data_IF_050760161698
#
_entry.id   IF_050760161698
#
_cell.length_a   1.000
_cell.length_b   1.000
_cell.length_c   1.000
_cell.angle_alpha   90.00
_cell.angle_beta   90.00
_cell.angle_gamma   90.00
#
_symmetry.space_group_name_H-M   'P 1'
#
loop_
_entity.id
_entity.type
_entity.pdbx_description
1 polymer ?
#
# COMPACT_ATOMS: atom_id res chain seq x y z
N UNK A 1 6.05 -34.48 5.81
CA UNK A 1 5.68 -33.65 7.04
C UNK A 1 4.30 -33.33 6.63
N UNK A 2 3.18 -33.89 7.88
CA UNK A 2 1.89 -33.03 8.13
C UNK A 2 1.62 -31.94 8.85
N UNK A 3 1.09 -31.19 8.15
CA UNK A 3 0.40 -29.81 8.60
C UNK A 3 -1.58 -30.19 8.38
N UNK A 4 -1.96 -29.35 9.59
CA UNK A 4 -3.36 -28.93 10.07
C UNK A 4 -3.20 -27.76 9.39
N UNK A 5 -3.83 -26.95 8.50
CA UNK A 5 -3.92 -25.89 8.15
C UNK A 5 -5.35 -25.46 7.97
N UNK A 6 -5.24 -24.02 8.98
CA UNK A 6 -6.87 -23.78 8.49
C UNK A 6 -6.12 -22.44 7.80
N UNK A 7 -7.07 -21.85 6.67
CA UNK A 7 -6.96 -20.37 6.56
C UNK A 7 -8.42 -19.30 6.55
N UNK A 8 -7.80 -18.40 6.89
CA UNK A 8 -9.04 -17.03 7.70
C UNK A 8 -9.12 -15.98 6.66
N UNK A 9 -10.29 -15.68 6.40
CA UNK A 9 -10.05 -14.04 5.76
C UNK A 9 -10.53 -13.47 7.12
N UNK A 10 -10.07 -12.59 7.46
CA UNK A 10 -10.49 -11.93 8.92
C UNK A 10 -10.76 -12.95 10.29
N UNK A 11 -11.71 -12.92 10.75
CA UNK A 11 -12.36 -13.71 11.47
C UNK A 11 -13.34 -15.19 10.51
N UNK A 12 -13.65 -15.05 9.41
CA UNK A 12 -14.18 -16.26 8.62
C UNK A 12 -13.54 -17.21 8.26
N UNK A 13 -13.64 -18.45 8.38
CA UNK A 13 -12.55 -19.77 8.09
C UNK A 13 -13.29 -19.92 6.46
N UNK A 14 -12.29 -19.89 5.55
CA UNK A 14 -12.46 -20.17 4.41
C UNK A 14 -12.13 -21.25 3.75
N UNK A 15 -10.72 -22.09 4.29
CA UNK A 15 -11.18 -23.29 4.02
C UNK A 15 -9.97 -23.97 5.64
N UNK A 16 -9.74 -25.45 5.53
CA UNK A 16 -9.26 -26.04 6.46
C UNK A 16 -8.76 -27.57 5.87
N UNK A 17 -7.73 -27.74 5.98
CA UNK A 17 -6.93 -28.93 5.18
C UNK A 17 -6.37 -29.70 6.16
N UNK A 18 -5.73 -30.94 5.80
CA UNK A 18 -4.92 -31.38 6.64
C UNK A 18 -3.31 -32.39 4.83
N UNK A 19 -2.64 -31.26 5.08
CA UNK A 19 -1.56 -31.50 3.81
C UNK A 19 -0.06 -31.92 4.38
N UNK A 20 0.04 -33.18 3.51
CA UNK A 20 1.54 -33.46 3.83
C UNK A 20 2.37 -32.84 2.56
N UNK A 21 3.53 -32.58 2.98
CA UNK A 21 4.67 -31.58 2.89
C UNK A 21 6.22 -31.88 2.97
N UNK A 22 7.48 -31.86 1.84
CA UNK A 22 8.44 -31.38 2.16
C UNK A 22 8.83 -30.07 3.65
N UNK A 23 10.00 -30.80 4.50
CA UNK A 23 10.63 -29.49 5.04
C UNK A 23 11.10 -28.74 4.43
N UNK A 24 11.60 -28.86 3.16
CA UNK A 24 12.53 -27.68 2.49
C UNK A 24 11.16 -26.61 1.45
N UNK A 25 10.15 -26.71 2.05
CA UNK A 25 9.49 -25.84 0.88
C UNK A 25 8.75 -24.75 1.80
N UNK A 26 8.41 -24.06 1.51
CA UNK A 26 8.05 -22.94 2.53
C UNK A 26 6.23 -23.15 3.11
N UNK A 27 6.50 -21.89 3.45
CA UNK A 27 4.88 -21.39 4.05
C UNK A 27 3.51 -20.69 2.69
N UNK A 28 4.42 -20.11 1.66
CA UNK A 28 3.78 -20.14 0.53
C UNK A 28 2.88 -21.02 -0.07
N UNK A 29 4.15 -22.42 -0.59
CA UNK A 29 3.86 -23.50 -1.38
C UNK A 29 2.80 -24.40 -0.29
N UNK A 30 3.27 -23.94 0.79
CA UNK A 30 1.51 -24.92 1.75
C UNK A 30 0.44 -24.18 1.38
N UNK A 31 0.51 -22.84 1.41
CA UNK A 31 -0.65 -22.29 1.04
C UNK A 31 -1.28 -22.05 -0.17
N UNK A 32 -0.38 -22.32 -1.15
CA UNK A 32 -0.93 -22.62 -2.76
C UNK A 32 -1.48 -23.96 -2.12
N UNK A 33 -1.28 -24.71 -1.98
CA UNK A 33 -1.85 -26.14 -1.91
C UNK A 33 -2.68 -26.41 -1.57
N UNK A 34 -3.19 -25.53 -0.57
CA UNK A 34 -4.28 -25.61 0.18
C UNK A 34 -5.37 -24.50 -0.26
N UNK A 35 -5.42 -23.72 -1.41
CA UNK A 35 -6.18 -22.80 -1.57
C UNK A 35 -6.00 -23.07 -3.17
N UNK A 36 -5.25 -23.92 -3.69
CA UNK A 36 -4.77 -23.85 -5.07
C UNK A 36 -5.32 -22.17 -5.94
N UNK A 37 -4.43 -21.72 -5.83
CA UNK A 37 -4.78 -20.46 -6.05
C UNK A 37 -3.40 -19.47 -5.15
N UNK A 38 -3.01 -18.24 -6.20
CA UNK A 38 -1.62 -17.54 -5.41
C UNK A 38 -2.83 -16.36 -5.02
N UNK A 39 -2.48 -16.01 -3.55
CA UNK A 39 -3.20 -14.57 -3.23
C UNK A 39 -2.33 -14.18 -2.39
N UNK A 40 -0.71 -13.64 -3.12
CA UNK A 40 0.86 -12.57 -2.75
C UNK A 40 0.21 -10.82 -2.84
N UNK A 41 -1.15 -10.60 -3.12
CA UNK A 41 -1.38 -9.36 -2.98
C UNK A 41 -2.00 -8.55 -1.95
N UNK A 42 -1.93 -9.64 -0.85
CA UNK A 42 -3.23 -9.49 0.43
C UNK A 42 -1.96 -10.06 1.84
N UNK A 43 -2.64 -8.79 2.76
CA UNK A 43 -1.30 -9.00 3.76
C UNK A 43 -1.57 -10.03 4.74
N UNK A 44 -1.00 -11.32 4.64
CA UNK A 44 -0.89 -12.18 5.60
C UNK A 44 -0.78 -12.49 6.47
N UNK A 45 -1.04 -13.02 7.78
CA UNK A 45 -0.13 -13.47 9.10
C UNK A 45 -0.36 -14.98 9.08
N UNK A 46 0.88 -15.38 9.13
CA UNK A 46 0.81 -16.50 9.61
C UNK A 46 1.36 -17.03 11.21
N UNK A 47 0.84 -18.33 11.75
CA UNK A 47 0.99 -18.19 13.40
C UNK A 47 1.09 -19.81 13.11
N UNK A 48 1.67 -20.61 13.57
CA UNK A 48 1.62 -21.72 14.18
C UNK A 48 1.82 -21.84 15.87
N UNK A 49 0.76 -23.19 15.84
CA UNK A 49 0.31 -23.43 17.30
C UNK A 49 1.79 -24.21 17.94
N UNK A 50 1.80 -23.42 19.13
CA UNK A 50 3.00 -23.82 20.04
C UNK A 50 2.49 -24.56 21.10
N UNK A 51 2.82 -26.07 21.23
CA UNK A 51 2.26 -26.92 22.30
C UNK A 51 2.79 -26.68 23.55
N UNK A 52 4.21 -26.09 23.44
CA UNK A 52 4.73 -25.79 25.04
C UNK A 52 4.28 -24.64 25.71
N UNK A 53 3.75 -23.80 25.18
CA UNK A 53 3.46 -22.24 25.90
C UNK A 53 1.82 -22.47 25.35
N UNK A 54 1.29 -23.38 24.50
CA UNK A 54 -0.14 -23.24 24.13
C UNK A 54 -0.74 -22.09 23.47
N UNK A 55 -0.07 -21.29 23.27
CA UNK A 55 -0.26 -20.66 22.54
C UNK A 55 -0.29 -20.46 20.75
N UNK A 56 -0.87 -19.28 20.20
CA UNK A 56 -0.35 -19.23 18.66
C UNK A 56 1.03 -18.37 18.95
N UNK A 57 1.94 -18.61 17.69
CA UNK A 57 3.00 -17.70 17.51
C UNK A 57 3.56 -17.39 16.19
N UNK A 58 3.36 -16.20 16.20
CA UNK A 58 3.94 -15.21 14.50
C UNK A 58 5.13 -16.42 13.52
N UNK A 59 4.89 -15.97 12.42
CA UNK A 59 6.38 -16.24 11.65
C UNK A 59 6.72 -15.25 11.41
N UNK A 60 7.58 -15.44 11.92
CA UNK A 60 8.31 -13.38 11.57
C UNK A 60 8.67 -13.27 10.03
N UNK A 61 9.12 -14.46 9.39
CA UNK A 61 9.59 -14.40 7.52
C UNK A 61 8.09 -14.89 6.67
N UNK A 62 7.42 -14.31 7.70
CA UNK A 62 5.94 -14.71 6.63
C UNK A 62 6.10 -15.80 5.70
N UNK A 63 5.69 -15.49 4.47
CA UNK A 63 5.48 -16.58 3.66
C UNK A 63 6.98 -17.31 2.95
N UNK A 64 7.48 -16.47 2.62
CA UNK A 64 9.43 -16.94 2.61
C UNK A 64 9.88 -17.87 3.81
N UNK A 65 9.48 -17.91 4.73
CA UNK A 65 10.41 -18.91 5.78
C UNK A 65 9.79 -20.36 5.42
N UNK A 66 11.00 -21.07 5.64
CA UNK A 66 10.71 -22.35 5.42
C UNK A 66 9.99 -23.39 6.34
N UNK A 67 9.59 -24.22 5.99
CA UNK A 67 8.76 -25.28 7.02
C UNK A 67 9.33 -26.09 7.76
N UNK A 68 10.55 -26.37 7.74
CA UNK A 68 11.50 -26.71 9.00
C UNK A 68 11.39 -26.20 10.14
N UNK A 69 10.79 -24.75 10.42
CA UNK A 69 10.59 -24.48 11.84
C UNK A 69 9.52 -25.40 12.59
N UNK A 70 8.80 -25.82 11.32
CA UNK A 70 7.55 -26.82 12.23
C UNK A 70 8.22 -28.36 12.42
N UNK A 71 9.24 -28.95 12.32
CA UNK A 71 9.58 -30.24 12.22
C UNK A 71 10.06 -30.58 13.63
N UNK A 72 10.30 -29.59 14.43
CA UNK A 72 9.74 -30.06 16.20
C UNK A 72 8.68 -29.77 16.59
N UNK A 73 7.28 -29.64 16.10
CA UNK A 73 6.09 -29.66 16.01
C UNK A 73 5.55 -30.24 15.69
N UNK A 74 5.61 -31.64 15.14
CA UNK A 74 4.63 -32.32 14.47
C UNK A 74 3.26 -33.06 15.15
N UNK A 75 2.01 -33.14 14.60
CA UNK A 75 1.53 -32.72 13.51
C UNK A 75 1.36 -30.90 13.44
N UNK A 76 2.06 -30.12 12.65
CA UNK A 76 2.11 -28.87 12.41
C UNK A 76 0.74 -27.90 12.47
N UNK A 77 0.20 -27.24 13.59
CA UNK A 77 -0.68 -26.51 13.21
C UNK A 77 -0.67 -25.00 12.99
N UNK A 78 -0.78 -24.53 11.32
CA UNK A 78 -0.86 -23.57 11.25
C UNK A 78 -2.30 -22.76 10.58
N UNK A 79 -1.95 -21.62 11.01
CA UNK A 79 -3.41 -20.77 10.85
C UNK A 79 -2.71 -19.79 9.63
N UNK A 80 -3.39 -19.47 8.58
CA UNK A 80 -3.40 -18.39 7.47
C UNK A 80 -4.38 -17.33 8.54
N UNK A 81 -3.92 -15.80 8.03
CA UNK A 81 -5.17 -14.77 8.20
C UNK A 81 -5.24 -13.87 7.49
N UNK A 82 -5.59 -13.89 6.10
CA UNK A 82 -5.72 -13.00 5.24
C UNK A 82 -6.55 -11.65 5.60
N UNK A 83 -5.85 -10.24 5.81
CA UNK A 83 -6.60 -9.23 6.60
C UNK A 83 -6.64 -8.37 5.30
N UNK A 84 -7.94 -7.75 5.29
CA UNK A 84 -8.27 -6.90 4.36
C UNK A 84 -6.83 -6.01 4.71
N UNK A 85 -6.37 -5.49 3.36
CA UNK A 85 -5.99 -4.41 3.02
C UNK A 85 -6.58 -2.99 3.63
N UNK A 86 -6.51 -2.78 5.18
CA UNK A 86 -6.58 -1.21 5.35
C UNK A 86 -6.38 -0.33 4.12
N UNK A 87 -7.76 0.01 3.66
CA UNK A 87 -7.41 1.09 2.51
C UNK A 87 -6.90 1.93 3.05
N UNK A 88 -5.72 2.47 2.35
CA UNK A 88 -4.83 3.79 2.46
C UNK A 88 -5.14 4.60 3.32
N UNK A 89 -6.65 5.21 3.45
CA UNK A 89 -7.36 5.90 4.02
C UNK A 89 -6.57 5.65 5.66
N UNK A 90 -7.32 4.34 6.53
CA UNK A 90 -6.18 4.72 7.74
C UNK A 90 -5.17 4.66 7.95
N UNK A 91 -3.85 4.61 7.40
CA UNK A 91 -2.95 4.17 8.19
C UNK A 91 -1.98 5.44 7.60
N UNK A 92 -2.67 6.56 7.00
CA UNK A 92 -2.11 8.32 6.68
C UNK A 92 -2.14 8.92 8.23
N UNK A 93 -2.48 8.28 9.11
CA UNK A 93 -2.42 8.85 10.69
C UNK A 93 -1.17 8.60 11.11
N UNK A 94 0.04 7.63 11.30
CA UNK A 94 0.49 7.33 12.35
C UNK A 94 2.14 6.69 11.56
N UNK A 95 2.44 6.64 10.87
CA UNK A 95 3.94 6.04 10.34
C UNK A 95 4.51 6.58 9.05
N UNK A 96 6.04 7.65 9.13
CA UNK A 96 6.48 7.48 8.39
C UNK A 96 6.56 7.55 6.71
N UNK A 97 6.37 8.91 6.34
CA UNK A 97 6.51 9.06 5.25
C UNK A 97 7.88 9.08 4.63
N UNK A 98 8.30 7.49 3.88
CA UNK A 98 9.32 7.98 2.63
C UNK A 98 9.60 8.85 2.52
N UNK A 99 10.57 10.14 2.79
CA UNK A 99 10.83 11.12 2.49
C UNK A 99 11.40 11.17 0.71
N UNK A 100 11.35 9.96 -0.09
CA UNK A 100 11.43 9.61 -1.48
C UNK A 100 10.24 9.42 -1.71
N UNK A 101 9.24 9.22 -1.65
CA UNK A 101 8.46 8.43 -1.99
C UNK A 101 7.26 10.21 -1.81
N UNK A 102 7.35 11.31 -0.70
CA UNK A 102 6.89 12.22 -0.67
C UNK A 102 7.17 13.08 -1.67
N UNK A 103 8.22 12.87 -1.76
CA UNK A 103 9.02 14.02 -3.39
C UNK A 103 8.69 13.50 -4.93
N UNK A 104 8.78 11.87 -4.52
CA UNK A 104 8.20 11.51 -6.28
C UNK A 104 6.42 11.80 -6.17
N UNK A 105 5.87 11.72 -5.04
CA UNK A 105 4.57 12.15 -5.01
C UNK A 105 4.25 13.66 -5.36
N UNK A 106 4.97 14.36 -4.83
CA UNK A 106 4.86 16.04 -5.37
C UNK A 106 5.31 16.51 -6.42
N UNK A 107 6.05 15.56 -6.74
CA UNK A 107 7.13 16.13 -8.44
C UNK A 107 5.04 15.28 -9.50
N UNK A 108 4.43 14.88 -9.28
CA UNK A 108 3.47 14.44 -10.09
C UNK A 108 2.64 15.00 -10.01
N UNK A 109 2.23 15.87 -8.59
CA UNK A 109 0.98 17.11 -8.74
C UNK A 109 1.54 18.53 -9.84
N UNK A 110 0.18 18.68 -10.38
CA UNK A 110 0.50 19.80 -10.87
C UNK A 110 0.56 21.12 -10.45
N UNK A 111 1.93 21.59 -10.87
CA UNK A 111 2.21 22.98 -10.18
C UNK A 111 1.50 23.96 -10.82
N UNK A 112 1.00 24.76 -10.21
CA UNK A 112 0.33 25.92 -10.33
C UNK A 112 1.12 27.51 -10.17
N UNK A 113 1.15 28.79 -10.59
CA UNK A 113 1.33 29.76 -10.18
C UNK A 113 1.29 30.48 -8.91
N UNK A 114 1.59 30.93 -8.12
CA UNK A 114 0.92 31.75 -6.79
C UNK A 114 -0.17 32.49 -7.36
N UNK A 115 -1.05 32.37 -6.46
CA UNK A 115 -2.45 33.82 -6.57
C UNK A 115 -1.35 34.56 -6.16
N UNK A 116 -1.51 36.10 -6.87
CA UNK A 116 -1.33 37.61 -6.61
C UNK A 116 -2.43 38.32 -5.46
N UNK A 117 -1.49 39.54 -4.75
CA UNK A 117 -2.53 40.31 -4.15
C UNK A 117 -3.36 40.86 -4.47
N UNK A 118 -4.49 41.16 -4.51
CA UNK A 118 -5.47 41.56 -5.28
C UNK A 118 -5.44 43.24 -5.59
N UNK A 119 -4.19 43.51 -6.00
CA UNK A 119 -3.94 45.05 -5.90
C UNK A 119 -4.66 45.69 -7.43
N UNK A 120 -4.74 44.95 -8.23
CA UNK A 120 -5.45 45.79 -9.85
C UNK A 120 -6.29 44.60 -10.44
N UNK A 121 -6.92 45.10 -11.43
CA UNK A 121 -8.04 44.45 -12.17
C UNK A 121 -7.27 43.21 -12.80
N UNK A 122 -5.82 43.64 -13.35
CA UNK A 122 -5.23 42.37 -13.97
C UNK A 122 -4.55 41.13 -13.05
N UNK A 123 -4.35 41.87 -11.28
CA UNK A 123 -4.16 40.60 -10.37
C UNK A 123 -5.57 39.42 -10.22
N UNK A 124 -6.44 40.31 -10.35
CA UNK A 124 -8.36 39.98 -10.43
C UNK A 124 -8.51 38.85 -11.20
N UNK A 125 -7.91 38.67 -12.45
CA UNK A 125 -8.40 38.02 -13.71
C UNK A 125 -7.55 36.98 -14.06
N UNK A 126 -5.91 37.41 -13.46
CA UNK A 126 -4.74 36.44 -13.88
C UNK A 126 -5.00 35.51 -12.61
N UNK A 127 -5.91 35.53 -10.85
CA UNK A 127 -6.35 35.28 -9.95
C UNK A 127 -7.72 33.68 -10.32
N UNK A 128 -8.50 34.29 -11.16
CA UNK A 128 -9.90 33.53 -11.98
C UNK A 128 -9.25 32.71 -13.01
N UNK A 129 -8.27 32.79 -13.73
CA UNK A 129 -7.31 31.93 -14.85
C UNK A 129 -6.75 31.02 -13.16
N UNK A 130 -5.91 31.27 -12.58
CA UNK A 130 -5.24 30.29 -11.77
C UNK A 130 -6.46 29.41 -11.14
N UNK A 131 -7.79 29.85 -10.85
CA UNK A 131 -8.95 28.99 -10.48
C UNK A 131 -9.50 28.24 -11.00
N UNK A 132 -9.45 28.96 -12.22
CA UNK A 132 -10.07 27.57 -13.47
C UNK A 132 -9.11 26.73 -13.76
N UNK A 133 -7.64 27.30 -13.83
CA UNK A 133 -7.07 25.98 -13.85
C UNK A 133 -7.10 24.70 -12.64
N UNK A 134 -7.26 25.42 -11.41
CA UNK A 134 -7.44 24.23 -10.21
C UNK A 134 -8.45 23.54 -10.34
N UNK A 135 -9.41 24.20 -10.82
CA UNK A 135 -10.62 23.62 -11.28
C UNK A 135 -10.89 22.05 -12.47
N UNK A 136 -10.27 22.85 -13.56
CA UNK A 136 -9.87 21.08 -13.97
C UNK A 136 -8.74 20.75 -13.92
N UNK A 137 -8.55 20.57 -12.95
CA UNK A 137 -6.74 19.96 -12.54
C UNK A 137 -5.65 20.33 -13.71
N UNK A 138 -5.94 21.19 -13.80
CA UNK A 138 -4.43 21.67 -15.34
C UNK A 138 -3.58 22.88 -14.13
N UNK A 139 -2.12 22.31 -14.74
CA UNK A 139 -1.03 22.88 -14.49
C UNK A 139 0.57 22.23 -14.81
N UNK A 140 1.65 22.95 -14.64
CA UNK A 140 2.76 22.53 -15.32
C UNK A 140 3.48 21.32 -14.25
N UNK A 141 4.25 20.50 -14.75
CA UNK A 141 5.33 19.66 -14.10
C UNK A 141 6.37 20.20 -14.06
N UNK A 142 7.13 19.85 -13.11
CA UNK A 142 8.79 20.32 -13.34
C UNK A 142 8.94 21.69 -12.51
N UNK A 143 10.61 21.72 -12.20
CA UNK A 143 10.86 22.88 -11.17
C UNK A 143 10.52 24.81 -11.99
N UNK A 144 10.40 24.42 -13.35
CA UNK A 144 10.35 25.98 -13.81
C UNK A 144 8.52 26.52 -13.70
N UNK A 145 7.62 26.11 -13.22
CA UNK A 145 6.09 26.57 -13.15
C UNK A 145 6.15 27.91 -12.71
N UNK A 146 6.99 28.37 -11.50
CA UNK A 146 6.68 29.66 -11.40
C UNK A 146 7.36 30.55 -12.61
N UNK A 147 8.26 30.24 -13.52
CA UNK A 147 8.36 31.39 -14.19
C UNK A 147 8.00 31.23 -15.68
N UNK A 148 7.71 29.93 -16.52
CA UNK A 148 6.96 29.11 -17.16
C UNK A 148 5.55 29.80 -17.64
N UNK A 149 4.97 29.51 -15.96
CA UNK A 149 3.08 29.30 -15.54
C UNK A 149 2.76 30.82 -15.68
N UNK A 150 3.76 31.64 -15.08
CA UNK A 150 3.27 33.04 -14.66
C UNK A 150 3.17 33.77 -15.77
N UNK A 151 4.63 33.67 -16.70
CA UNK A 151 4.93 33.85 -18.00
C UNK A 151 3.55 34.53 -19.26
N UNK A 152 3.21 33.08 -19.00
CA UNK A 152 2.01 32.08 -19.94
C UNK A 152 0.82 32.64 -19.50
N UNK A 153 0.77 32.96 -18.39
CA UNK A 153 -0.87 33.49 -17.74
C UNK A 153 -1.13 34.83 -18.04
N UNK A 154 0.69 35.94 -17.84
CA UNK A 154 0.77 37.05 -17.70
C UNK A 154 0.23 37.24 -19.04
N UNK A 155 0.89 36.91 -20.33
CA UNK A 155 1.00 36.86 -21.20
C UNK A 155 -0.74 36.93 -22.05
N UNK A 156 -1.38 36.24 -21.51
CA UNK A 156 -2.81 35.74 -21.53
C UNK A 156 -3.69 36.73 -21.06
N UNK A 157 -3.44 37.13 -20.04
CA UNK A 157 -4.22 38.15 -18.88
C UNK A 157 -4.10 39.70 -20.58
N UNK A 158 -2.64 39.83 -20.50
CA UNK A 158 -2.53 41.10 -21.12
C UNK A 158 -3.46 41.19 -22.36
N UNK A 159 -3.77 40.37 -23.01
CA UNK A 159 -4.25 40.23 -24.24
C UNK A 159 -5.84 39.94 -24.25
N UNK A 160 -6.48 40.20 -22.92
CA UNK A 160 -7.86 40.04 -22.78
C UNK A 160 -8.51 41.46 -22.48
#
# INVERSE_FOLDING_TARGET
MWFIVAVYKETKLLNEDAVEMESTETFSDLLFEVLGYDIFDQPIVIQFYNELTKNWTNVKYGLSANLNLCEKFQPCQVKFTLKEQESLEKRNRQNGINGLSKIMETNRIPKLPKERNFVTRHDLLYNDLIKLLKDELLGWYGGSYESIGSGFIKALTDLL
#
